data_IF_704233335898
#
_entry.id   IF_704233335898
#
_cell.length_a   1.000
_cell.length_b   1.000
_cell.length_c   1.000
_cell.angle_alpha   90.00
_cell.angle_beta   90.00
_cell.angle_gamma   90.00
#
_symmetry.space_group_name_H-M   'P 1'
#
loop_
_entity.id
_entity.type
_entity.pdbx_description
1 polymer ?
#
# COMPACT_ATOMS: atom_id res chain seq x y z
N UNK A 1 12.00 -6.73 -7.68
CA UNK A 1 10.65 -7.88 -7.15
C UNK A 1 11.25 -8.31 -5.44
N UNK A 2 10.59 -7.26 -4.55
CA UNK A 2 11.21 -7.62 -3.16
C UNK A 2 9.45 -6.81 -2.91
N UNK A 3 8.68 -8.35 -2.90
CA UNK A 3 7.42 -8.03 -1.76
C UNK A 3 7.90 -8.14 -0.16
N UNK A 4 7.37 -6.67 0.62
CA UNK A 4 7.88 -6.57 1.89
C UNK A 4 6.21 -7.52 2.84
N UNK A 5 5.04 -6.82 2.28
CA UNK A 5 3.96 -6.87 3.10
C UNK A 5 2.99 -7.32 2.52
N UNK A 6 1.48 -7.69 2.81
CA UNK A 6 0.70 -8.27 2.41
C UNK A 6 -0.49 -8.32 3.12
N UNK A 7 -1.85 -8.15 2.52
CA UNK A 7 -2.90 -8.00 3.32
C UNK A 7 -3.97 -8.82 2.42
N UNK A 8 -5.12 -9.30 3.00
CA UNK A 8 -6.44 -9.81 2.13
C UNK A 8 -7.43 -9.29 2.22
N UNK A 9 -7.62 -9.06 1.45
CA UNK A 9 -9.10 -8.04 0.91
C UNK A 9 -10.24 -8.97 0.65
N UNK A 10 -10.86 -9.26 1.85
CA UNK A 10 -12.09 -10.54 1.51
C UNK A 10 -13.10 -9.95 0.77
N UNK A 11 -13.45 -8.39 0.97
CA UNK A 11 -14.37 -8.45 -0.16
C UNK A 11 -14.40 -8.41 -1.49
N UNK A 12 -12.99 -8.43 -1.82
CA UNK A 12 -12.77 -8.62 -3.68
C UNK A 12 -11.94 -10.11 -3.89
N UNK A 13 -12.10 -10.73 -2.69
CA UNK A 13 -10.66 -11.61 -3.02
C UNK A 13 -9.70 -11.84 -3.24
N UNK A 14 -9.41 -11.19 -2.77
CA UNK A 14 -7.71 -10.22 -3.65
C UNK A 14 -6.42 -10.32 -2.21
N UNK A 15 -5.45 -10.59 -2.34
CA UNK A 15 -4.22 -10.40 -2.02
C UNK A 15 -4.14 -8.38 -2.44
N UNK A 16 -3.57 -7.65 -1.38
CA UNK A 16 -2.67 -6.52 -1.62
C UNK A 16 -1.18 -6.52 -1.35
N UNK A 17 -0.27 -6.04 -1.89
CA UNK A 17 1.04 -6.40 -2.05
C UNK A 17 1.92 -5.58 -1.85
N UNK A 18 2.49 -4.60 -0.75
CA UNK A 18 3.46 -3.80 -0.85
C UNK A 18 5.13 -4.35 -1.48
N UNK A 19 4.57 -4.09 -2.84
CA UNK A 19 6.18 -4.52 -3.91
C UNK A 19 7.04 -3.61 -3.55
N UNK A 20 7.88 -3.74 -2.84
CA UNK A 20 8.78 -2.53 -2.62
C UNK A 20 9.97 -2.63 -3.84
N UNK A 21 10.71 -3.27 -4.15
CA UNK A 21 11.44 -3.65 -5.28
C UNK A 21 11.46 -3.22 -6.33
N UNK A 22 9.48 -2.61 -6.59
CA UNK A 22 8.93 -2.51 -7.97
C UNK A 22 8.43 -0.75 -7.69
N UNK A 23 8.64 -0.04 -6.27
CA UNK A 23 8.25 0.67 -6.06
C UNK A 23 6.73 1.06 -6.24
N UNK A 24 6.10 -0.13 -5.61
CA UNK A 24 4.52 -0.23 -5.85
C UNK A 24 3.49 -0.55 -5.14
N UNK A 25 2.25 -0.65 -4.69
CA UNK A 25 1.02 -1.32 -4.39
C UNK A 25 0.36 -2.04 -5.17
N UNK A 26 0.42 -3.26 -5.33
CA UNK A 26 -0.35 -4.38 -6.34
C UNK A 26 -1.07 -5.01 -5.57
N UNK A 27 -2.59 -5.26 -6.39
CA UNK A 27 -3.42 -6.06 -6.12
C UNK A 27 -3.61 -7.40 -7.28
N UNK A 28 -3.74 -8.29 -6.65
CA UNK A 28 -4.07 -9.74 -7.51
C UNK A 28 -4.86 -10.53 -6.89
N UNK A 29 -5.50 -11.25 -7.50
CA UNK A 29 -6.90 -12.26 -7.61
C UNK A 29 -6.20 -13.05 -6.74
N UNK A 30 -7.33 -13.99 -5.82
CA UNK A 30 -6.62 -15.21 -5.56
C UNK A 30 -7.48 -16.11 -6.01
N UNK A 31 -8.32 -16.03 -6.55
CA UNK A 31 -8.82 -16.61 -7.81
C UNK A 31 -7.77 -17.52 -8.36
N UNK A 32 -8.01 -18.94 -8.90
CA UNK A 32 -7.16 -19.65 -9.74
C UNK A 32 -7.22 -19.50 -11.50
N UNK A 33 -6.08 -19.17 -12.10
CA UNK A 33 -6.32 -18.61 -13.10
C UNK A 33 -5.68 -16.95 -13.16
N UNK A 34 -5.28 -16.42 -12.34
CA UNK A 34 -5.49 -14.83 -11.96
C UNK A 34 -3.67 -14.69 -13.13
N UNK A 35 -3.40 -14.41 -14.23
CA UNK A 35 -1.99 -13.90 -14.56
C UNK A 35 -1.03 -12.62 -14.31
N UNK A 36 -2.01 -11.76 -13.99
CA UNK A 36 -1.89 -10.33 -14.07
C UNK A 36 -2.28 -9.75 -12.54
N UNK A 37 -1.82 -8.54 -12.15
CA UNK A 37 -1.96 -8.14 -11.11
C UNK A 37 -2.35 -6.08 -11.42
N UNK A 38 -3.03 -5.50 -10.46
CA UNK A 38 -3.27 -4.21 -10.90
C UNK A 38 -1.82 -3.05 -10.15
N UNK A 39 -1.82 -2.19 -10.34
CA UNK A 39 -0.97 -1.25 -10.01
C UNK A 39 -1.89 -0.38 -9.29
N UNK A 40 -2.10 -0.19 -7.68
CA UNK A 40 -3.33 0.16 -7.21
C UNK A 40 -2.51 1.64 -6.66
N UNK A 41 -0.76 1.78 -6.48
CA UNK A 41 -0.08 2.73 -6.11
C UNK A 41 0.97 2.62 -6.27
N UNK A 42 1.51 3.47 -7.00
CA UNK A 42 3.16 3.69 -7.88
C UNK A 42 4.01 4.81 -7.41
N UNK A 43 5.27 4.80 -7.30
CA UNK A 43 6.08 5.74 -6.72
C UNK A 43 5.97 6.26 -5.96
N UNK A 44 6.33 4.48 -4.68
CA UNK A 44 6.17 4.66 -3.36
C UNK A 44 7.19 3.54 -2.77
N UNK A 45 7.82 3.96 -1.91
CA UNK A 45 8.73 3.10 -1.15
C UNK A 45 7.91 2.66 -0.06
N UNK A 46 6.98 1.94 -0.19
CA UNK A 46 6.07 1.05 0.89
C UNK A 46 6.80 0.28 1.45
N UNK A 47 6.43 0.38 2.59
CA UNK A 47 6.90 -0.33 4.00
C UNK A 47 6.14 -1.36 4.85
N UNK A 48 4.82 -0.83 4.46
CA UNK A 48 3.93 -2.05 5.26
C UNK A 48 2.17 -1.24 4.64
N UNK A 49 1.18 -2.16 5.19
CA UNK A 49 -0.25 -2.01 4.63
C UNK A 49 -0.96 -2.55 6.08
N UNK A 50 -1.84 -1.38 6.10
CA UNK A 50 -3.24 -1.88 6.56
C UNK A 50 -3.95 -1.51 6.00
N UNK A 51 -5.77 -1.75 6.34
CA UNK A 51 -7.19 -1.46 5.62
C UNK A 51 -7.82 -1.19 6.92
N UNK A 52 -8.53 -0.41 6.96
CA UNK A 52 -9.88 -0.17 8.08
C UNK A 52 -11.27 -1.12 7.34
N UNK A 53 -11.80 -1.02 8.65
CA UNK A 53 -13.81 -1.78 7.81
C UNK A 53 -14.25 -0.86 6.63
N UNK A 54 -13.86 0.62 6.72
CA UNK A 54 -14.05 1.20 5.78
C UNK A 54 -13.53 0.63 3.92
N UNK A 55 -12.98 0.23 4.03
CA UNK A 55 -11.69 -0.60 2.62
C UNK A 55 -10.46 0.99 2.46
N UNK A 56 -10.32 1.64 3.27
CA UNK A 56 -9.37 3.10 3.04
C UNK A 56 -8.06 1.89 3.39
N UNK A 57 -6.96 1.82 2.35
CA UNK A 57 -5.88 1.43 2.45
C UNK A 57 -4.83 2.57 3.20
N UNK A 58 -3.78 2.02 4.12
CA UNK A 58 -3.05 2.62 4.53
C UNK A 58 -1.67 2.58 4.10
N UNK A 59 -0.47 2.90 3.84
CA UNK A 59 0.46 2.61 3.19
C UNK A 59 1.52 3.53 4.01
N UNK A 60 2.53 3.15 4.46
CA UNK A 60 3.69 3.39 5.02
C UNK A 60 5.13 3.96 3.55
N UNK A 61 5.07 5.06 3.87
CA UNK A 61 6.69 5.05 2.78
C UNK A 61 7.52 5.33 3.49
N UNK A 62 8.36 4.56 4.04
CA UNK A 62 9.54 4.55 4.90
C UNK A 62 10.44 5.50 4.74
N UNK A 63 10.65 5.75 3.12
CA UNK A 63 11.63 6.85 2.53
C UNK A 63 11.12 7.91 2.75
N UNK A 64 9.77 8.65 3.07
CA UNK A 64 9.59 9.61 3.48
C UNK A 64 8.95 10.03 4.45
N UNK A 65 9.11 9.05 5.92
CA UNK A 65 8.55 9.18 6.74
C UNK A 65 7.31 9.13 6.67
N UNK A 66 6.24 8.40 6.13
CA UNK A 66 4.74 9.37 6.23
C UNK A 66 3.98 8.06 6.16
N UNK A 67 2.78 7.80 7.04
CA UNK A 67 1.90 6.90 6.60
C UNK A 67 0.56 8.01 5.60
N UNK A 68 0.04 6.82 4.10
CA UNK A 68 -1.02 7.98 3.64
C UNK A 68 -2.04 6.79 3.68
N UNK A 69 -3.00 7.48 3.38
CA UNK A 69 -4.89 6.53 3.30
C UNK A 69 -5.02 6.89 1.64
N UNK A 70 -5.03 5.98 1.57
CA UNK A 70 -5.92 6.04 0.04
C UNK A 70 -7.20 5.34 -0.16
N UNK A 71 -8.23 5.78 -1.16
CA UNK A 71 -9.53 5.48 -1.34
C UNK A 71 -9.14 4.08 -2.42
N UNK A 72 -9.67 3.28 -2.63
CA UNK A 72 -9.82 2.63 -3.93
C UNK A 72 -10.18 3.60 -5.21
N UNK A 73 -9.44 3.25 -6.09
CA UNK A 73 -9.53 4.08 -7.10
C UNK A 73 -8.74 5.75 -7.26
N UNK A 74 -8.52 5.96 -5.65
CA UNK A 74 -7.70 7.35 -5.56
C UNK A 74 -6.20 6.88 -5.48
N UNK A 75 -5.70 7.62 -6.83
CA UNK A 75 -4.36 7.84 -6.91
C UNK A 75 -3.31 8.65 -5.90
N UNK A 76 -4.04 9.45 -5.05
CA UNK A 76 -3.48 10.89 -4.20
C UNK A 76 -3.61 10.32 -3.38
N UNK A 77 -3.01 9.75 -2.40
CA UNK A 77 -2.87 9.64 -0.91
C UNK A 77 -3.06 10.61 0.47
N UNK A 78 -3.93 10.48 0.78
CA UNK A 78 -3.88 11.47 2.38
C UNK A 78 -2.77 11.08 3.05
N UNK A 79 -2.12 12.64 3.61
CA UNK A 79 -1.54 12.35 4.65
C UNK A 79 -2.01 12.23 6.24
N UNK A 80 -1.84 11.07 6.82
CA UNK A 80 -2.31 10.71 7.59
C UNK A 80 -1.29 10.55 9.18
N UNK A 81 -0.09 10.49 8.63
CA UNK A 81 0.43 10.48 9.98
C UNK A 81 2.17 10.65 9.33
N UNK A 82 3.25 11.32 10.58
CA UNK A 82 4.11 11.37 9.69
C UNK A 82 4.55 12.84 8.85
N UNK A 83 5.33 12.74 7.70
CA UNK A 83 5.74 14.08 6.52
C UNK A 83 6.49 14.58 6.86
N UNK A 84 7.01 14.57 8.40
CA UNK A 84 8.89 15.63 8.58
C UNK A 84 9.79 14.69 7.78
N UNK A 85 9.72 13.48 7.48
CA UNK A 85 10.95 12.95 6.86
C UNK A 85 11.71 12.23 8.05
N UNK A 86 12.49 11.36 7.82
CA UNK A 86 13.35 10.20 8.32
C UNK A 86 14.09 11.33 9.30
N UNK A 87 14.25 10.71 10.41
CA UNK A 87 14.90 11.60 11.68
C UNK A 87 14.63 12.86 12.48
N UNK A 88 13.52 13.25 11.73
CA UNK A 88 12.27 14.08 12.74
C UNK A 88 11.64 13.59 13.61
N UNK A 89 11.96 13.95 15.05
CA UNK A 89 11.70 13.22 16.55
C UNK A 89 9.98 12.93 15.89
N UNK A 90 9.49 11.85 16.31
CA UNK A 90 8.25 11.08 16.01
C UNK A 90 7.27 12.65 17.11
N UNK A 91 6.15 12.86 16.06
CA UNK A 91 4.98 13.58 16.85
C UNK A 91 5.26 14.97 16.89
#
# INVERSE_FOLDING_TARGET
NYPIDVLIDKETDSLIICNWGNGRVVRWSRRSGTTQGEILIGNIACGGLAMDEQRYLYVSDHVKGEVRRYKFGENIGTLVAGGNGQNSGLN
#
